data_IF_601458238933
#
_entry.id   IF_601458238933
#
_cell.length_a   1.000
_cell.length_b   1.000
_cell.length_c   1.000
_cell.angle_alpha   90.00
_cell.angle_beta   90.00
_cell.angle_gamma   90.00
#
_symmetry.space_group_name_H-M   'P 1'
#
loop_
_entity.id
_entity.type
_entity.pdbx_description
1 polymer ?
#
# COMPACT_ATOMS: atom_id res chain seq x y z
N UNK A 1 39.66 20.67 27.09
CA UNK A 1 39.23 20.88 25.81
C UNK A 1 38.86 19.61 25.25
N UNK A 2 39.63 18.88 24.92
CA UNK A 2 39.27 17.46 24.34
C UNK A 2 38.31 16.65 24.07
N UNK A 3 38.51 16.19 25.91
CA UNK A 3 37.32 15.35 26.23
C UNK A 3 35.82 15.90 25.87
N UNK A 4 35.75 17.53 26.03
CA UNK A 4 34.22 17.72 25.88
C UNK A 4 33.72 17.81 24.51
N UNK A 5 34.72 17.97 23.62
CA UNK A 5 34.51 18.15 21.96
C UNK A 5 34.15 16.63 21.73
N UNK A 6 35.14 15.65 22.17
CA UNK A 6 35.15 14.55 21.51
C UNK A 6 33.30 14.09 22.23
N UNK A 7 32.92 14.28 23.35
CA UNK A 7 31.77 13.95 24.40
C UNK A 7 30.32 14.68 23.72
N UNK A 8 30.83 15.98 23.13
CA UNK A 8 30.05 16.39 22.59
C UNK A 8 29.77 15.98 20.98
N UNK A 9 30.31 15.65 19.91
CA UNK A 9 30.31 14.58 18.73
C UNK A 9 29.72 13.28 19.33
N UNK A 10 30.30 12.14 20.17
CA UNK A 10 29.34 11.38 20.76
C UNK A 10 27.95 11.37 20.99
N UNK A 11 27.60 12.71 21.41
CA UNK A 11 25.93 13.11 21.81
C UNK A 11 25.45 13.59 20.25
N UNK A 12 25.73 14.14 19.39
CA UNK A 12 25.11 14.40 18.26
C UNK A 12 24.92 13.16 17.39
N UNK A 13 26.06 12.07 17.00
CA UNK A 13 26.36 11.06 16.60
C UNK A 13 24.91 9.99 16.84
N UNK A 14 24.95 10.08 19.21
CA UNK A 14 23.63 8.85 19.37
C UNK A 14 22.30 9.88 18.40
N UNK A 15 22.03 11.06 18.72
CA UNK A 15 21.14 12.32 18.32
C UNK A 15 20.78 11.63 16.68
N UNK A 16 21.59 11.53 16.09
CA UNK A 16 21.64 10.99 14.45
C UNK A 16 21.07 9.53 14.40
N UNK A 17 21.58 9.04 14.86
CA UNK A 17 21.11 7.76 15.31
C UNK A 17 19.91 7.34 15.04
N UNK A 18 19.40 8.31 16.45
CA UNK A 18 18.18 8.06 16.67
C UNK A 18 17.00 8.82 16.15
N UNK A 19 17.47 9.85 15.16
CA UNK A 19 16.48 10.19 14.15
C UNK A 19 16.17 9.50 13.31
N UNK A 20 17.64 8.78 13.06
CA UNK A 20 17.47 8.03 11.29
C UNK A 20 16.76 6.60 11.51
N UNK A 21 16.97 5.69 12.76
CA UNK A 21 16.09 5.30 13.29
C UNK A 21 14.66 5.13 13.86
N UNK A 22 14.19 6.24 14.06
CA UNK A 22 12.92 6.69 13.86
C UNK A 22 12.62 7.41 12.50
N UNK A 23 12.82 7.85 11.76
CA UNK A 23 12.75 7.78 10.58
C UNK A 23 12.82 6.70 9.55
N UNK A 24 13.45 5.79 9.76
CA UNK A 24 13.17 4.55 9.30
C UNK A 24 12.00 3.37 9.70
N UNK A 25 11.97 3.49 10.90
CA UNK A 25 10.62 2.73 11.34
C UNK A 25 9.23 3.39 10.88
N UNK A 26 9.33 4.72 10.28
CA UNK A 26 8.09 5.41 10.15
C UNK A 26 8.32 4.96 8.72
N UNK A 27 9.28 5.03 8.00
CA UNK A 27 9.06 4.63 6.45
C UNK A 27 8.21 3.26 6.49
N UNK A 28 8.85 2.37 7.18
CA UNK A 28 8.71 1.02 7.23
C UNK A 28 7.55 0.31 7.90
N UNK A 29 6.47 1.69 8.95
CA UNK A 29 5.12 1.73 9.22
C UNK A 29 4.38 2.12 7.83
N UNK A 30 5.02 3.20 7.51
CA UNK A 30 4.39 3.61 6.24
C UNK A 30 3.96 2.65 4.99
N UNK A 31 5.04 2.24 4.85
CA UNK A 31 4.92 1.11 3.39
C UNK A 31 3.76 -0.61 4.16
N UNK A 32 4.11 -1.16 5.48
CA UNK A 32 3.06 -1.51 5.57
C UNK A 32 1.81 -0.86 5.68
N UNK A 33 1.43 -0.19 6.12
CA UNK A 33 -0.29 0.81 5.82
C UNK A 33 -0.33 0.82 4.14
N UNK A 34 0.46 1.24 3.55
CA UNK A 34 0.20 1.41 2.38
C UNK A 34 -0.39 0.12 1.27
N UNK A 35 0.35 -1.07 1.95
CA UNK A 35 0.54 -2.67 1.50
C UNK A 35 -1.27 -3.09 1.79
N UNK A 36 -1.55 -2.23 3.05
CA UNK A 36 -2.77 -2.74 3.70
C UNK A 36 -4.33 -2.40 3.07
N UNK A 37 -3.82 -0.83 2.69
CA UNK A 37 -4.19 0.08 1.98
C UNK A 37 -4.73 -0.47 0.90
N UNK A 38 -3.66 -1.02 -0.16
CA UNK A 38 -3.88 -1.79 -1.36
C UNK A 38 -4.63 -2.70 -1.43
N UNK A 39 -4.35 -3.66 0.04
CA UNK A 39 -5.04 -5.07 -0.36
C UNK A 39 -6.68 -4.39 0.16
N UNK A 40 -6.79 -3.82 1.05
CA UNK A 40 -8.76 -3.52 1.72
C UNK A 40 -9.08 -2.78 0.06
N UNK A 41 -8.45 -1.87 -0.61
CA UNK A 41 -9.40 -1.54 -1.56
C UNK A 41 -8.93 -2.10 -3.05
N UNK A 42 -8.51 -2.92 -3.10
CA UNK A 42 -8.25 -4.07 -4.21
C UNK A 42 -9.68 -5.17 -3.78
N UNK A 43 -9.38 -5.53 -3.03
CA UNK A 43 -11.01 -6.32 -2.35
C UNK A 43 -12.08 -5.79 -2.26
N UNK A 44 -12.29 -4.39 -1.79
CA UNK A 44 -13.34 -3.26 -2.39
C UNK A 44 -13.87 -3.07 -4.10
N UNK A 45 -12.85 -3.01 -4.75
CA UNK A 45 -12.99 -3.10 -5.67
C UNK A 45 -13.54 -4.24 -6.55
N UNK A 46 -12.94 -5.52 -6.01
CA UNK A 46 -12.96 -6.63 -6.71
C UNK A 46 -14.90 -7.50 -6.24
N UNK A 47 -15.52 -6.68 -4.59
CA UNK A 47 -16.50 -7.37 -4.65
C UNK A 47 -17.66 -6.50 -5.27
N UNK A 48 -17.35 -4.65 -5.20
CA UNK A 48 -18.16 -4.03 -6.16
C UNK A 48 -18.10 -4.32 -7.96
N UNK A 49 -17.22 -5.07 -8.19
CA UNK A 49 -17.25 -5.59 -9.47
C UNK A 49 -17.87 -6.93 -9.69
N UNK A 50 -18.08 -7.92 -8.64
CA UNK A 50 -18.76 -8.98 -8.62
C UNK A 50 -20.57 -8.82 -8.25
N UNK A 51 -20.95 -7.68 -7.46
CA UNK A 51 -22.01 -7.52 -7.36
C UNK A 51 -22.64 -6.37 -8.76
N UNK A 52 -22.09 -6.05 -9.10
CA UNK A 52 -22.28 -5.29 -10.98
C UNK A 52 -22.79 -6.03 -11.95
N UNK A 53 -22.14 -7.76 -12.02
CA UNK A 53 -21.28 -8.50 -13.16
C UNK A 53 -22.61 -9.40 -12.74
N UNK A 54 -23.06 -9.88 -10.75
CA UNK A 54 -24.30 -10.62 -10.83
C UNK A 54 -25.48 -9.90 -11.37
N UNK A 55 -25.63 -8.48 -10.90
CA UNK A 55 -26.46 -7.50 -10.98
C UNK A 55 -26.86 -8.01 -13.19
N UNK A 56 -26.06 -7.60 -13.63
CA UNK A 56 -25.93 -7.73 -15.29
C UNK A 56 -26.01 -9.37 -15.30
N UNK A 57 -26.04 -10.21 -15.09
CA UNK A 57 -26.06 -11.69 -14.95
C UNK A 57 -24.93 -12.00 -15.80
N UNK A 58 -23.57 -11.43 -15.63
CA UNK A 58 -22.45 -11.50 -16.73
C UNK A 58 -21.50 -12.79 -16.13
N UNK A 59 -22.26 -13.87 -16.20
CA UNK A 59 -20.93 -14.84 -15.08
C UNK A 59 -20.12 -15.55 -15.94
N UNK A 60 -19.67 -15.52 -17.20
CA UNK A 60 -18.90 -16.13 -17.84
C UNK A 60 -17.74 -14.46 -17.69
N UNK A 61 -17.63 -13.82 -17.27
CA UNK A 61 -17.09 -12.48 -17.18
C UNK A 61 -15.99 -12.70 -15.43
N UNK A 62 -17.32 -13.21 -14.68
CA UNK A 62 -17.01 -13.46 -13.52
C UNK A 62 -15.69 -14.86 -13.65
N UNK A 63 -15.76 -15.89 -14.17
CA UNK A 63 -14.42 -16.56 -14.26
C UNK A 63 -13.36 -16.43 -14.92
N UNK A 64 -13.48 -15.37 -16.27
CA UNK A 64 -12.51 -14.59 -16.64
C UNK A 64 -11.83 -13.72 -15.81
N UNK A 65 -12.54 -13.28 -14.89
CA UNK A 65 -11.66 -11.54 -14.58
C UNK A 65 -10.23 -11.74 -13.08
N UNK A 66 -10.70 -13.86 -13.11
CA UNK A 66 -8.95 -14.13 -12.08
C UNK A 66 -7.98 -14.06 -12.92
N UNK A 67 -8.14 -14.46 -13.97
CA UNK A 67 -6.69 -14.53 -15.25
C UNK A 67 -6.66 -13.59 -16.00
N UNK A 68 -7.32 -13.25 -16.75
CA UNK A 68 -7.62 -11.79 -17.44
C UNK A 68 -7.42 -10.57 -17.05
N UNK A 69 -6.47 -10.24 -16.75
CA UNK A 69 -6.08 -8.71 -15.83
C UNK A 69 -6.81 -7.59 -16.92
N UNK A 70 -6.22 -7.70 -17.84
CA UNK A 70 -6.60 -6.61 -18.78
C UNK A 70 -8.23 -5.98 -19.32
N UNK A 71 -8.88 -7.59 -19.23
CA UNK A 71 -10.40 -7.82 -19.34
C UNK A 71 -11.02 -7.15 -17.68
N UNK A 72 -10.45 -7.80 -16.46
CA UNK A 72 -10.71 -6.89 -15.35
C UNK A 72 -10.30 -5.38 -15.52
N UNK A 73 -9.49 -4.71 -15.82
CA UNK A 73 -9.07 -3.37 -15.60
C UNK A 73 -10.47 -2.60 -16.98
N UNK A 74 -10.80 -3.19 -18.01
CA UNK A 74 -12.16 -2.51 -18.48
C UNK A 74 -13.47 -3.07 -18.20
N UNK A 75 -13.09 -3.84 -17.49
CA UNK A 75 -14.47 -3.94 -16.37
C UNK A 75 -14.63 -2.93 -15.56
N UNK A 76 -13.65 -2.61 -14.74
CA UNK A 76 -13.40 -1.35 -13.70
C UNK A 76 -13.82 -0.45 -14.59
N UNK A 77 -13.34 0.29 -15.76
CA UNK A 77 -13.68 1.16 -16.64
C UNK A 77 -15.09 1.25 -16.65
N UNK A 78 -15.27 0.15 -17.57
CA UNK A 78 -17.15 0.31 -17.51
C UNK A 78 -17.88 0.63 -16.73
N UNK A 79 -18.10 -0.09 -15.46
CA UNK A 79 -18.45 -0.40 -14.43
C UNK A 79 -18.00 1.25 -13.19
N UNK A 80 -17.15 2.59 -14.35
CA UNK A 80 -16.97 3.32 -12.91
C UNK A 80 -16.33 3.08 -11.82
N UNK A 81 -15.62 1.93 -11.49
CA UNK A 81 -15.19 1.35 -10.44
C UNK A 81 -13.65 2.34 -10.32
N UNK A 82 -13.28 2.98 -9.24
CA UNK A 82 -11.56 3.91 -8.99
C UNK A 82 -11.41 3.60 -8.44
#
# INVERSE_FOLDING_TARGET
EKLEEAVKEAKKNREWRHEYMTLLMRDQENQKIGEKRGEKHGEEKMFLLMERLIEDGCFDDIARMKTDIEHRQKLYVKYHIN
#
